data_IF_617580936555
#
_entry.id   IF_617580936555
#
_cell.length_a   1.000
_cell.length_b   1.000
_cell.length_c   1.000
_cell.angle_alpha   90.00
_cell.angle_beta   90.00
_cell.angle_gamma   90.00
#
_symmetry.space_group_name_H-M   'P 1'
#
loop_
_entity.id
_entity.type
_entity.pdbx_description
1 polymer ?
#
# COMPACT_ATOMS: atom_id res chain seq x y z
N UNK A 1 9.30 58.63 28.05
CA UNK A 1 9.62 57.40 28.33
C UNK A 1 8.43 56.69 27.54
N UNK A 2 8.66 56.63 26.20
CA UNK A 2 7.90 55.59 25.41
C UNK A 2 8.13 54.39 25.71
N UNK A 3 6.70 53.30 25.81
CA UNK A 3 6.75 51.88 26.03
C UNK A 3 6.30 51.27 24.60
N UNK A 4 7.67 50.64 23.81
CA UNK A 4 7.30 49.61 22.94
C UNK A 4 6.87 48.44 23.62
N UNK A 5 5.29 48.17 23.54
CA UNK A 5 4.86 46.59 23.52
C UNK A 5 5.64 45.93 22.10
N UNK A 6 6.15 44.82 22.59
CA UNK A 6 6.56 43.99 21.04
C UNK A 6 5.11 42.87 20.62
N UNK A 7 4.82 43.13 19.69
CA UNK A 7 3.53 42.09 19.09
C UNK A 7 4.13 40.98 19.08
N UNK A 8 3.80 39.94 19.67
CA UNK A 8 3.94 38.43 19.95
C UNK A 8 2.98 37.76 18.77
N UNK A 9 3.31 38.24 17.47
CA UNK A 9 3.04 36.96 16.34
C UNK A 9 2.76 35.82 16.83
N UNK A 10 1.68 35.45 17.20
CA UNK A 10 1.23 34.08 17.14
C UNK A 10 1.39 33.62 15.96
N UNK A 11 1.70 32.50 15.53
CA UNK A 11 1.80 31.58 14.31
C UNK A 11 0.96 30.68 14.76
N UNK A 12 -0.32 30.42 14.05
CA UNK A 12 -1.00 29.35 14.17
C UNK A 12 -0.54 28.04 12.95
N UNK A 13 -0.21 27.42 13.31
CA UNK A 13 0.49 25.97 13.30
C UNK A 13 -0.88 25.53 12.31
N UNK A 14 -1.12 25.15 11.20
CA UNK A 14 -1.93 24.50 10.48
C UNK A 14 -1.98 23.00 10.93
N UNK A 15 -3.08 22.11 11.10
CA UNK A 15 -3.10 21.13 11.52
C UNK A 15 -2.60 20.02 10.47
N UNK A 16 -1.36 18.88 10.97
CA UNK A 16 -1.20 17.96 9.63
C UNK A 16 -2.17 16.95 9.47
N UNK A 17 -2.25 16.79 8.22
CA UNK A 17 -3.40 16.25 7.44
C UNK A 17 -3.26 14.82 7.99
N UNK A 18 -4.10 13.97 8.27
CA UNK A 18 -4.59 12.66 8.60
C UNK A 18 -3.33 11.84 8.29
N UNK A 19 -3.16 11.69 6.85
CA UNK A 19 -2.01 11.28 5.81
C UNK A 19 -0.45 11.80 6.28
N UNK A 20 -0.63 13.00 6.53
CA UNK A 20 1.09 13.29 7.26
C UNK A 20 1.63 12.82 8.83
N UNK A 21 0.51 12.43 9.44
CA UNK A 21 0.14 11.88 10.94
C UNK A 21 0.25 10.23 10.89
N UNK A 22 -0.40 9.61 9.32
CA UNK A 22 0.17 8.24 9.38
C UNK A 22 1.66 7.56 8.89
N UNK A 23 2.16 8.89 8.58
CA UNK A 23 3.12 8.53 7.44
C UNK A 23 2.86 8.21 6.35
N UNK A 24 1.76 7.54 5.49
CA UNK A 24 1.51 7.38 4.30
C UNK A 24 1.31 7.90 3.45
N UNK A 25 1.79 7.48 1.94
CA UNK A 25 2.29 8.55 0.90
C UNK A 25 1.39 8.76 0.01
N UNK A 26 1.02 9.86 -0.65
CA UNK A 26 0.43 10.43 -1.33
C UNK A 26 -0.32 9.31 -2.64
N UNK A 27 -1.65 8.86 -2.87
CA UNK A 27 -1.85 8.12 -3.53
C UNK A 27 -2.84 9.06 -4.78
N UNK A 28 -2.99 8.20 -6.11
CA UNK A 28 -3.63 9.04 -7.25
C UNK A 28 -5.45 8.93 -6.75
N UNK A 29 -5.63 10.00 -7.53
CA UNK A 29 -6.78 10.44 -6.76
C UNK A 29 -7.96 9.13 -7.63
N UNK A 30 -7.51 7.99 -8.14
CA UNK A 30 -8.68 6.93 -8.64
C UNK A 30 -8.71 6.45 -7.27
N UNK A 31 -7.60 6.18 -6.38
CA UNK A 31 -7.61 5.63 -4.95
C UNK A 31 -8.80 5.93 -3.78
N UNK A 32 -9.16 7.55 -4.27
CA UNK A 32 -10.20 7.79 -3.49
C UNK A 32 -11.85 7.65 -3.16
N UNK A 33 -12.38 6.43 -4.45
CA UNK A 33 -12.67 5.73 -4.47
C UNK A 33 -12.53 4.55 -4.22
N UNK A 34 -13.80 3.58 -3.72
CA UNK A 34 -13.69 1.89 -3.25
C UNK A 34 -12.93 1.06 -4.39
N UNK A 35 -12.20 0.25 -4.79
CA UNK A 35 -12.05 -0.26 -5.55
C UNK A 35 -13.70 -1.56 -6.23
N UNK A 36 -13.84 -1.85 -7.27
CA UNK A 36 -15.29 -2.89 -7.06
C UNK A 36 -14.52 -4.02 -7.41
N UNK A 37 -15.39 -5.03 -6.71
CA UNK A 37 -15.18 -6.32 -6.97
C UNK A 37 -15.64 -6.76 -8.50
N UNK A 38 -14.57 -7.41 -9.45
CA UNK A 38 -14.98 -7.66 -10.76
C UNK A 38 -16.20 -8.89 -10.74
N UNK A 39 -17.01 -9.55 -11.35
CA UNK A 39 -17.96 -10.69 -11.05
C UNK A 39 -17.82 -11.34 -13.12
N UNK A 40 -17.04 -10.46 -13.54
CA UNK A 40 -16.60 -11.07 -15.15
C UNK A 40 -15.28 -10.06 -15.63
N UNK A 41 -14.68 -10.92 -16.59
CA UNK A 41 -13.25 -10.46 -17.35
C UNK A 41 -12.18 -11.45 -16.62
N UNK A 42 -12.43 -11.81 -15.18
CA UNK A 42 -11.16 -12.18 -14.76
C UNK A 42 -11.19 -13.61 -15.19
N UNK A 43 -9.82 -14.45 -14.63
CA UNK A 43 -10.13 -15.85 -14.60
C UNK A 43 -10.45 -16.21 -13.47
N UNK A 44 -10.40 -17.25 -13.19
CA UNK A 44 -10.34 -18.34 -12.10
C UNK A 44 -9.47 -19.01 -11.22
N UNK A 45 -8.19 -18.17 -11.40
CA UNK A 45 -7.01 -18.24 -10.54
C UNK A 45 -6.71 -18.06 -9.07
N UNK A 46 -6.85 -18.52 -8.25
CA UNK A 46 -6.59 -17.98 -6.55
C UNK A 46 -5.37 -18.61 -5.86
N UNK A 47 -4.82 -17.70 -5.00
CA UNK A 47 -4.09 -17.96 -4.03
C UNK A 47 -3.90 -17.42 -3.13
N UNK A 48 -4.12 -18.74 -2.12
CA UNK A 48 -5.04 -18.68 -0.64
C UNK A 48 -3.76 -18.09 -0.13
N UNK A 49 -4.04 -16.78 0.85
CA UNK A 49 -3.42 -16.50 2.21
C UNK A 49 -3.65 -16.54 3.13
N UNK A 50 -3.00 -15.98 3.91
CA UNK A 50 -3.41 -15.97 5.52
C UNK A 50 -4.09 -14.55 5.82
N UNK A 51 -5.25 -14.69 5.64
CA UNK A 51 -6.56 -13.42 6.03
C UNK A 51 -7.47 -14.25 7.10
N UNK A 52 -8.42 -13.35 7.35
CA UNK A 52 -9.86 -14.00 8.17
C UNK A 52 -10.94 -13.28 7.63
N UNK A 53 -10.76 -12.64 6.72
CA UNK A 53 -11.75 -12.11 5.95
C UNK A 53 -12.20 -12.38 4.04
N UNK A 54 -12.73 -13.38 4.01
CA UNK A 54 -12.89 -13.45 2.39
C UNK A 54 -13.08 -13.08 1.44
N UNK A 55 -14.01 -11.66 1.65
CA UNK A 55 -14.02 -10.26 1.10
C UNK A 55 -12.50 -9.84 0.79
N UNK A 56 -11.34 -9.62 1.94
CA UNK A 56 -9.82 -9.54 1.48
C UNK A 56 -9.20 -10.89 0.54
N UNK A 57 -9.56 -11.88 0.81
CA UNK A 57 -8.76 -13.13 0.33
C UNK A 57 -9.55 -12.88 -1.94
N UNK A 58 -10.56 -12.39 -1.55
CA UNK A 58 -11.58 -11.80 -3.56
C UNK A 58 -10.75 -10.96 -3.98
N UNK A 59 -10.54 -9.97 -3.22
CA UNK A 59 -9.67 -8.44 -3.53
C UNK A 59 -8.75 -9.05 -3.95
N UNK A 60 -7.57 -9.26 -2.88
CA UNK A 60 -6.08 -10.48 -3.05
C UNK A 60 -6.37 -11.04 -4.27
N UNK A 61 -7.10 -11.95 -4.58
CA UNK A 61 -6.95 -12.29 -5.68
C UNK A 61 -7.08 -12.14 -7.01
N UNK A 62 -8.02 -10.77 -6.67
CA UNK A 62 -8.29 -10.15 -8.29
C UNK A 62 -7.18 -8.77 -8.28
N UNK A 63 -6.90 -8.52 -7.70
CA UNK A 63 -4.82 -7.81 -7.47
C UNK A 63 -4.29 -8.66 -8.07
N UNK A 64 -4.02 -9.59 -7.78
CA UNK A 64 -3.09 -11.05 -8.54
C UNK A 64 -3.08 -11.35 -10.12
N UNK A 65 -4.66 -11.05 -11.03
CA UNK A 65 -5.11 -11.41 -11.61
C UNK A 65 -4.80 -10.45 -12.52
N UNK A 66 -4.91 -9.02 -12.18
CA UNK A 66 -4.96 -7.97 -12.76
C UNK A 66 -3.39 -7.51 -12.77
N UNK A 67 -2.40 -7.85 -11.65
CA UNK A 67 -0.93 -7.88 -12.14
C UNK A 67 -0.43 -8.56 -13.39
N UNK A 68 -1.14 -9.91 -13.71
CA UNK A 68 -0.86 -10.59 -14.86
C UNK A 68 -1.43 -10.24 -16.29
N UNK A 69 -2.47 -9.33 -16.24
CA UNK A 69 -3.36 -8.72 -16.79
C UNK A 69 -2.75 -7.54 -17.33
N UNK A 70 -1.47 -6.77 -16.63
CA UNK A 70 -0.94 -5.65 -16.77
C UNK A 70 -0.98 -4.04 -16.32
N UNK A 71 -2.52 -4.43 -15.50
CA UNK A 71 -3.59 -3.48 -14.99
C UNK A 71 -3.14 -2.66 -13.44
N UNK A 72 -1.60 -2.44 -13.50
CA UNK A 72 -0.94 -2.47 -11.69
C UNK A 72 -1.63 -1.42 -11.13
N UNK A 73 -2.71 -0.49 -11.73
CA UNK A 73 -3.18 0.59 -10.77
C UNK A 73 -4.44 0.07 -10.11
N UNK A 74 -5.18 -0.68 -11.32
CA UNK A 74 -6.33 -1.31 -10.79
C UNK A 74 -5.83 -3.10 -9.60
N UNK A 75 -4.17 -3.25 -10.02
CA UNK A 75 -4.19 -4.17 -8.86
C UNK A 75 -3.61 -3.77 -7.65
N UNK A 76 -3.25 -2.58 -7.50
CA UNK A 76 -2.29 -1.66 -6.41
C UNK A 76 -4.08 -1.72 -6.05
N UNK A 77 -5.38 -1.07 -6.09
CA UNK A 77 -6.39 -0.53 -5.41
C UNK A 77 -7.04 -1.79 -4.95
N UNK A 78 -7.31 -3.12 -5.74
CA UNK A 78 -7.24 -4.31 -5.07
C UNK A 78 -6.81 -4.07 -4.24
N UNK A 79 -5.14 -4.44 -3.91
CA UNK A 79 -4.54 -4.91 -2.64
C UNK A 79 -4.91 -4.30 -1.42
N UNK A 80 -4.97 -2.57 -1.81
CA UNK A 80 -5.72 -1.71 -0.80
C UNK A 80 -6.43 -2.02 -0.58
N UNK A 81 -7.88 -2.58 -1.02
CA UNK A 81 -9.13 -2.62 -0.72
C UNK A 81 -8.90 -4.04 0.28
N UNK A 82 -8.44 -5.34 0.12
CA UNK A 82 -7.99 -6.20 0.88
C UNK A 82 -7.31 -5.29 2.42
N UNK A 83 -6.68 -4.82 2.10
CA UNK A 83 -6.09 -4.35 3.22
C UNK A 83 -6.68 -3.55 4.31
N UNK A 84 -7.98 -3.04 3.49
CA UNK A 84 -9.04 -2.08 4.55
C UNK A 84 -10.05 -3.14 4.97
N UNK A 85 -10.39 -4.17 4.46
CA UNK A 85 -10.79 -5.28 4.77
C UNK A 85 -10.36 -6.22 5.84
N UNK A 86 -8.97 -6.18 5.72
CA UNK A 86 -7.86 -7.15 6.75
C UNK A 86 -6.84 -6.34 7.26
N UNK A 87 -7.01 -5.58 7.86
CA UNK A 87 -5.33 -5.20 7.86
C UNK A 87 -4.20 -5.58 8.61
N UNK A 88 -4.86 -7.10 9.15
CA UNK A 88 -3.69 -8.19 9.74
C UNK A 88 -3.07 -8.90 8.19
N UNK A 89 -3.48 -8.85 7.21
CA UNK A 89 -3.22 -9.29 6.34
C UNK A 89 -2.15 -9.40 5.17
N UNK A 90 -1.12 -9.77 5.92
CA UNK A 90 0.64 -9.90 5.45
C UNK A 90 0.17 -9.69 3.88
N UNK A 91 -0.03 -10.71 3.09
CA UNK A 91 0.15 -10.41 1.64
C UNK A 91 -0.63 -9.85 0.93
N UNK A 92 -1.54 -8.98 1.66
CA UNK A 92 -2.03 -7.93 1.16
C UNK A 92 -1.68 -6.48 0.99
N UNK A 93 -0.36 -6.49 1.89
CA UNK A 93 0.26 -5.31 1.71
C UNK A 93 1.68 -5.85 0.82
N UNK A 94 1.96 -6.96 0.62
CA UNK A 94 2.83 -7.60 -0.26
C UNK A 94 2.34 -7.17 -1.34
N UNK A 95 1.18 -7.54 -1.85
CA UNK A 95 0.49 -7.52 -3.29
C UNK A 95 1.13 -6.16 -3.94
N UNK A 96 0.28 -5.15 -2.66
CA UNK A 96 0.17 -2.99 -3.20
C UNK A 96 1.62 -3.10 -3.32
N UNK A 97 2.64 -3.30 -2.70
CA UNK A 97 4.03 -3.33 -2.60
C UNK A 97 4.61 -3.60 -4.26
N UNK A 98 4.24 -4.85 -4.61
CA UNK A 98 4.17 -5.64 -5.53
C UNK A 98 4.09 -4.69 -7.30
N UNK A 99 2.55 -4.49 -6.81
CA UNK A 99 1.76 -3.63 -7.69
C UNK A 99 2.52 -1.92 -8.28
N UNK A 100 3.18 -1.51 -7.38
CA UNK A 100 4.28 -0.30 -7.69
C UNK A 100 5.27 -0.79 -8.24
N UNK A 101 5.62 -2.18 -8.78
CA UNK A 101 6.91 -2.49 -9.18
C UNK A 101 7.27 -2.02 -10.79
N UNK A 102 8.48 -1.45 -11.15
CA UNK A 102 8.55 -1.36 -13.21
C UNK A 102 7.93 -2.13 -13.32
N UNK A 103 7.99 -2.34 -14.75
CA UNK A 103 7.69 -2.84 -15.76
C UNK A 103 8.77 -3.22 -16.22
N UNK A 104 9.01 -4.80 -17.14
CA UNK A 104 10.16 -5.01 -17.67
C UNK A 104 10.58 -3.83 -18.63
N UNK A 105 9.78 -3.15 -19.16
CA UNK A 105 10.72 -2.10 -20.32
C UNK A 105 10.29 -0.41 -19.87
N UNK A 106 9.98 -0.54 -18.42
CA UNK A 106 9.35 1.02 -18.18
C UNK A 106 10.35 0.83 -16.85
N UNK A 107 10.97 2.10 -15.90
CA UNK A 107 11.40 2.21 -14.75
C UNK A 107 10.30 2.60 -13.65
N UNK A 108 10.92 2.73 -12.85
CA UNK A 108 9.57 3.02 -11.51
C UNK A 108 9.51 4.66 -11.99
N UNK A 109 8.21 4.51 -12.03
CA UNK A 109 7.96 5.99 -11.64
C UNK A 109 8.49 6.71 -10.39
N UNK A 110 8.79 8.15 -9.87
CA UNK A 110 9.47 8.54 -8.75
C UNK A 110 8.49 8.39 -7.72
N UNK A 111 7.31 8.66 -7.30
CA UNK A 111 5.85 8.97 -6.92
C UNK A 111 5.47 7.24 -6.43
N UNK A 112 5.46 6.20 -6.99
CA UNK A 112 6.06 4.86 -6.73
C UNK A 112 6.97 4.02 -5.97
N UNK A 113 7.80 4.79 -5.65
CA UNK A 113 8.86 4.01 -5.04
C UNK A 113 8.55 4.57 -3.25
N UNK A 114 7.94 5.56 -2.78
CA UNK A 114 7.32 5.90 -1.71
C UNK A 114 6.36 4.97 -1.09
N UNK A 115 5.67 4.58 -2.14
CA UNK A 115 4.44 3.92 -2.02
C UNK A 115 4.87 2.29 -1.71
N UNK A 116 5.89 2.01 -2.57
CA UNK A 116 5.97 0.26 -2.45
C UNK A 116 6.89 0.10 -1.02
N UNK A 117 7.59 1.23 -0.54
CA UNK A 117 8.62 1.15 0.67
C UNK A 117 7.56 1.32 1.79
N UNK A 118 6.32 1.91 1.81
CA UNK A 118 5.39 1.92 2.70
C UNK A 118 4.67 0.60 2.70
N UNK A 119 4.09 0.29 1.63
CA UNK A 119 3.04 -1.39 2.00
C UNK A 119 3.89 -2.36 2.33
N UNK A 120 5.17 -2.39 1.60
CA UNK A 120 6.29 -3.55 2.37
C UNK A 120 6.90 -3.33 3.96
N UNK A 121 6.66 -2.05 4.07
CA UNK A 121 7.36 -1.91 5.51
C UNK A 121 6.09 -2.03 6.60
N UNK A 122 4.70 -1.78 5.94
CA UNK A 122 3.56 -2.37 6.74
C UNK A 122 3.87 -3.92 6.66
N UNK A 123 3.92 -4.39 5.54
CA UNK A 123 3.65 -5.92 5.46
C UNK A 123 4.50 -6.36 6.76
N UNK A 124 6.01 -6.34 6.36
CA UNK A 124 6.93 -6.38 7.62
C UNK A 124 6.47 -6.51 8.95
N UNK A 125 5.93 -5.52 9.14
CA UNK A 125 5.48 -4.87 10.48
C UNK A 125 4.42 -5.60 10.96
N UNK A 126 3.10 -5.73 10.08
CA UNK A 126 2.34 -7.18 10.29
C UNK A 126 3.08 -8.32 10.57
N UNK A 127 3.84 -8.79 9.85
CA UNK A 127 4.13 -10.24 9.74
C UNK A 127 4.97 -10.60 10.93
N UNK A 128 5.61 -9.83 11.94
CA UNK A 128 5.80 -10.20 13.16
C UNK A 128 4.97 -11.02 13.75
N UNK A 129 3.55 -11.04 13.58
CA UNK A 129 2.68 -11.05 14.56
C UNK A 129 1.79 -12.28 13.55
N UNK A 130 2.24 -12.47 12.15
CA UNK A 130 1.21 -13.04 11.58
C UNK A 130 1.83 -13.64 10.21
N UNK A 131 0.98 -14.36 9.46
CA UNK A 131 1.74 -15.33 8.28
C UNK A 131 2.33 -16.36 8.35
N UNK A 132 2.17 -16.75 7.32
CA UNK A 132 2.56 -18.36 7.74
C UNK A 132 4.48 -18.41 7.42
N UNK A 133 5.62 -19.16 7.12
CA UNK A 133 6.74 -19.03 7.06
C UNK A 133 7.08 -18.53 5.67
N UNK A 134 6.59 -18.96 4.69
CA UNK A 134 5.98 -18.87 3.49
C UNK A 134 6.08 -17.38 3.12
N UNK A 135 4.85 -16.74 3.70
CA UNK A 135 4.74 -15.00 3.26
C UNK A 135 5.61 -14.41 4.08
N UNK A 136 6.29 -14.90 5.02
CA UNK A 136 6.93 -14.13 5.80
C UNK A 136 8.38 -13.73 4.57
N UNK A 137 9.00 -15.22 4.35
CA UNK A 137 10.20 -15.34 3.30
C UNK A 137 10.00 -14.46 1.71
N UNK A 138 8.61 -14.88 1.38
CA UNK A 138 8.07 -13.62 0.44
C UNK A 138 8.06 -11.83 0.52
N UNK A 139 7.51 -11.57 2.10
CA UNK A 139 7.68 -10.60 2.56
C UNK A 139 9.38 -9.65 2.88
N UNK A 140 10.27 -10.78 3.31
CA UNK A 140 11.68 -10.36 3.22
C UNK A 140 12.24 -10.20 2.18
N UNK A 141 11.91 -10.48 0.96
CA UNK A 141 12.68 -10.83 -0.11
C UNK A 141 12.45 -9.60 -1.11
N UNK A 142 10.64 -8.74 -0.57
CA UNK A 142 10.02 -7.91 -1.20
C UNK A 142 10.72 -6.92 -0.58
N UNK A 143 11.11 -6.84 0.60
CA UNK A 143 11.63 -5.97 1.80
C UNK A 143 13.39 -5.52 1.14
N UNK A 144 14.14 -6.47 0.51
CA UNK A 144 15.25 -6.04 0.26
C UNK A 144 15.40 -5.40 -1.03
N UNK A 145 14.35 -5.73 -2.33
CA UNK A 145 13.90 -4.84 -3.19
C UNK A 145 13.89 -3.24 -2.71
N UNK A 146 13.10 -2.92 -2.23
CA UNK A 146 13.08 -1.69 -1.95
C UNK A 146 13.62 -1.14 -0.74
N UNK A 147 14.72 -1.95 -0.15
CA UNK A 147 15.48 -1.00 0.75
C UNK A 147 16.41 0.00 0.39
N UNK A 148 16.44 1.08 1.18
CA UNK A 148 17.11 2.03 0.73
C UNK A 148 18.43 2.14 -0.05
N UNK A 149 19.11 2.50 -0.58
CA UNK A 149 20.15 2.91 -1.43
C UNK A 149 21.37 3.02 -0.56
N UNK A 150 21.85 1.60 -0.51
CA UNK A 150 22.94 1.41 0.74
C UNK A 150 24.57 2.96 -0.06
#
# INVERSE_FOLDING_TARGET
MRFFLPLLAVALAAPLTAQEQSGEPAYPGSFTTPMPLYTKGLGAYRWSITTRSDSAQRFFNQGVQLMYAFATDDAARSFREAERLDPGCVMCWWGEAWAWWPYLNEGMAPDDAPRAAYAIGRAVAVAERSGTPRERALIAAMAKRYAPKH
#
